data_IF_961358138990
#
_entry.id   IF_961358138990
#
_cell.length_a   1.000
_cell.length_b   1.000
_cell.length_c   1.000
_cell.angle_alpha   90.00
_cell.angle_beta   90.00
_cell.angle_gamma   90.00
#
_symmetry.space_group_name_H-M   'P 1'
#
loop_
_entity.id
_entity.type
_entity.pdbx_description
1 polymer ?
#
# COMPACT_ATOMS: atom_id res chain seq x y z
N UNK A 1 9.46 6.52 22.45
CA UNK A 1 8.30 7.29 21.80
C UNK A 1 8.43 7.78 20.45
N UNK A 2 7.90 6.80 19.51
CA UNK A 2 7.70 7.54 17.64
C UNK A 2 7.20 6.67 17.08
N UNK A 3 6.24 5.64 17.74
CA UNK A 3 5.31 4.84 16.74
C UNK A 3 4.01 5.59 16.46
N UNK A 4 3.44 6.05 17.15
CA UNK A 4 2.10 6.89 17.46
C UNK A 4 2.04 7.70 16.79
N UNK A 5 3.37 8.24 16.35
CA UNK A 5 3.02 9.41 15.00
C UNK A 5 2.83 8.46 13.58
N UNK A 6 3.87 7.30 13.83
CA UNK A 6 3.91 6.63 12.55
C UNK A 6 2.91 5.72 12.06
N UNK A 7 2.30 5.57 12.96
CA UNK A 7 0.23 4.48 12.62
C UNK A 7 -0.50 5.60 12.24
N UNK A 8 -0.19 7.02 12.91
CA UNK A 8 -0.92 8.01 12.21
C UNK A 8 -1.05 8.50 10.73
N UNK A 9 0.71 8.18 10.27
CA UNK A 9 0.53 9.02 8.94
C UNK A 9 0.34 7.55 7.80
N UNK A 10 0.76 6.31 8.54
CA UNK A 10 -0.18 5.45 7.64
C UNK A 10 -1.60 5.09 7.52
N UNK A 11 -2.17 5.93 8.74
CA UNK A 11 -3.94 5.99 8.33
C UNK A 11 -4.22 7.11 7.45
N UNK A 12 -3.32 7.84 7.52
CA UNK A 12 -3.53 9.11 6.46
C UNK A 12 -2.89 8.95 5.12
N UNK A 13 -2.04 7.69 5.08
CA UNK A 13 -1.85 7.01 3.46
C UNK A 13 -2.48 6.86 2.88
N UNK A 14 -3.13 5.42 3.97
CA UNK A 14 -4.37 4.65 3.35
C UNK A 14 -5.64 5.24 3.14
N UNK A 15 -6.19 6.47 3.77
CA UNK A 15 -7.19 7.04 3.69
C UNK A 15 -7.17 7.81 2.50
N UNK A 16 -5.82 8.84 1.97
CA UNK A 16 -5.79 9.74 1.12
C UNK A 16 -5.35 9.17 -0.31
N UNK A 17 -4.53 8.82 -0.37
CA UNK A 17 -3.17 7.87 -1.34
C UNK A 17 -3.67 6.58 -1.58
N UNK A 18 -3.91 5.71 -0.69
CA UNK A 18 -4.45 4.43 -1.36
C UNK A 18 -5.73 4.29 -2.08
N UNK A 19 -6.89 5.06 -1.68
CA UNK A 19 -8.08 5.32 -1.64
C UNK A 19 -8.00 5.76 -3.39
N UNK A 20 -7.42 6.65 -3.66
CA UNK A 20 -7.12 7.36 -5.17
C UNK A 20 -6.20 6.07 -5.93
N UNK A 21 -5.25 5.73 -5.26
CA UNK A 21 -4.68 4.41 -6.29
C UNK A 21 -5.73 3.60 -6.67
N UNK A 22 -6.72 3.03 -5.51
CA UNK A 22 -7.41 1.56 -5.89
C UNK A 22 -8.59 2.81 -6.97
N UNK A 23 -9.33 3.63 -6.98
CA UNK A 23 -10.28 4.26 -7.44
C UNK A 23 -9.77 4.35 -8.99
N UNK A 24 -8.32 4.63 -9.29
CA UNK A 24 -7.76 4.62 -10.15
C UNK A 24 -7.67 3.13 -11.03
N UNK A 25 -7.80 2.12 -10.34
CA UNK A 25 -7.27 0.74 -10.58
C UNK A 25 -8.69 0.50 -11.61
N UNK A 26 -9.93 0.76 -10.40
CA UNK A 26 -11.23 0.63 -10.80
C UNK A 26 -11.75 1.63 -12.19
N UNK A 27 -10.98 2.72 -12.38
CA UNK A 27 -11.38 3.16 -13.30
C UNK A 27 -10.89 3.16 -14.67
N UNK A 28 -9.70 2.74 -14.51
CA UNK A 28 -8.95 2.24 -15.42
C UNK A 28 -8.82 0.74 -15.93
N UNK A 29 -8.42 0.51 -17.31
CA UNK A 29 -7.69 -0.98 -17.65
C UNK A 29 -6.69 -1.34 -16.82
N UNK A 30 -5.75 -1.88 -15.92
CA UNK A 30 -5.29 -1.83 -15.18
C UNK A 30 -4.21 -3.12 -15.93
N UNK A 31 -3.19 -3.43 -16.77
CA UNK A 31 -1.81 -4.46 -16.91
C UNK A 31 -1.32 -4.69 -15.84
N UNK A 32 -0.89 -6.18 -15.81
CA UNK A 32 -0.31 -6.53 -14.12
C UNK A 32 0.73 -6.18 -14.67
N UNK A 33 2.00 -5.19 -15.46
CA UNK A 33 2.91 -4.73 -15.22
C UNK A 33 2.44 -3.47 -14.55
N UNK A 34 1.36 -2.23 -14.57
CA UNK A 34 1.15 -1.71 -14.23
C UNK A 34 1.27 -1.79 -12.85
N UNK A 35 -0.09 -2.88 -12.31
CA UNK A 35 -0.06 -3.55 -11.07
C UNK A 35 1.34 -3.56 -10.25
N UNK A 36 2.55 -4.42 -10.62
CA UNK A 36 3.56 -4.33 -10.65
C UNK A 36 4.09 -2.92 -9.79
N UNK A 37 4.33 -1.81 -11.03
CA UNK A 37 4.90 -0.60 -10.87
C UNK A 37 4.10 0.09 -9.46
N UNK A 38 2.74 -0.29 -9.31
CA UNK A 38 2.14 0.29 -8.21
C UNK A 38 2.47 -0.54 -6.92
N UNK A 39 2.85 -1.95 -6.88
CA UNK A 39 3.50 -2.55 -5.44
C UNK A 39 4.95 -1.77 -5.30
N UNK A 40 5.75 -1.35 -6.08
CA UNK A 40 6.76 -0.77 -6.42
C UNK A 40 6.85 0.52 -5.31
N UNK A 41 5.92 1.49 -6.07
CA UNK A 41 5.29 2.97 -5.65
C UNK A 41 4.88 2.77 -4.44
N UNK A 42 3.87 1.96 -3.54
CA UNK A 42 3.31 1.71 -2.43
C UNK A 42 4.96 1.48 -1.46
N UNK A 43 5.13 0.11 -1.69
CA UNK A 43 7.07 -0.22 -0.58
C UNK A 43 7.62 1.36 -1.04
N UNK A 44 7.88 2.09 -1.80
CA UNK A 44 8.57 3.09 -1.63
C UNK A 44 7.75 4.07 -0.69
N UNK A 45 6.50 4.09 -0.42
CA UNK A 45 5.99 5.48 0.19
C UNK A 45 6.03 4.65 1.80
N UNK A 46 6.01 3.69 1.59
CA UNK A 46 5.60 3.13 2.85
C UNK A 46 7.41 3.53 3.40
N UNK A 47 8.32 3.12 2.89
CA UNK A 47 9.60 3.20 3.32
C UNK A 47 10.01 4.61 4.52
N UNK A 48 9.45 5.93 2.99
CA UNK A 48 10.04 6.60 3.50
C UNK A 48 8.77 7.21 4.55
N UNK A 49 7.68 6.80 4.70
CA UNK A 49 6.82 7.08 6.15
C UNK A 49 7.46 6.29 7.52
N UNK A 50 7.80 4.85 7.06
CA UNK A 50 8.45 4.24 8.22
C UNK A 50 10.04 4.88 8.48
N UNK A 51 10.68 6.03 7.49
CA UNK A 51 12.16 6.66 7.94
C UNK A 51 12.97 5.39 7.68
N UNK A 52 12.93 3.94 7.10
CA UNK A 52 13.70 3.25 6.97
C UNK A 52 14.96 3.42 5.68
N UNK A 53 16.16 3.73 6.24
CA UNK A 53 17.38 4.21 5.23
C UNK A 53 16.83 2.79 3.97
N UNK A 54 17.96 3.07 2.93
CA UNK A 54 17.93 2.44 1.80
C UNK A 54 18.93 0.56 2.05
N UNK A 55 19.74 1.53 3.25
CA UNK A 55 20.69 0.48 4.08
C UNK A 55 20.15 -0.31 5.10
N UNK A 56 19.29 -0.54 5.24
CA UNK A 56 18.69 -0.87 6.18
C UNK A 56 18.14 -2.13 5.34
N UNK A 57 18.99 -3.32 5.68
CA UNK A 57 18.10 -4.88 5.25
C UNK A 57 16.67 -5.34 5.78
N UNK A 58 15.60 -4.58 5.50
CA UNK A 58 14.48 -5.23 6.19
C UNK A 58 13.53 -5.47 5.12
N UNK A 59 12.95 -6.60 5.34
CA UNK A 59 11.98 -7.09 4.64
C UNK A 59 10.72 -6.42 4.61
N UNK A 60 10.45 -5.89 2.97
CA UNK A 60 8.65 -5.33 3.08
C UNK A 60 7.42 -6.18 3.79
N UNK A 61 7.25 -6.70 4.28
CA UNK A 61 6.48 -7.39 4.84
C UNK A 61 6.56 -6.51 6.37
N UNK A 62 7.85 -6.69 7.17
CA UNK A 62 7.96 -6.12 8.31
C UNK A 62 7.46 -4.79 8.07
N UNK A 63 8.46 -3.63 7.25
CA UNK A 63 7.96 -2.39 6.59
C UNK A 63 6.17 -1.80 6.82
N UNK A 64 5.84 -2.65 6.27
CA UNK A 64 3.98 -2.73 5.97
C UNK A 64 3.28 -2.60 7.29
N UNK A 65 3.94 -4.03 8.09
CA UNK A 65 3.27 -4.06 9.24
C UNK A 65 3.71 -2.92 10.01
N UNK A 66 4.80 -2.60 9.92
CA UNK A 66 5.33 -1.18 10.94
C UNK A 66 4.57 0.14 10.77
N UNK A 67 4.44 0.18 9.26
CA UNK A 67 3.42 1.61 9.39
C UNK A 67 1.70 1.62 8.77
N UNK A 68 1.13 -0.16 8.54
CA UNK A 68 0.31 0.04 8.46
C UNK A 68 -0.82 -1.03 9.48
N UNK A 69 0.17 -1.49 9.98
CA UNK A 69 -0.75 -2.73 11.23
C UNK A 69 -1.11 -3.67 10.62
N UNK A 70 -2.82 -3.45 11.61
CA UNK A 70 -3.77 -4.02 11.13
C UNK A 70 -4.47 -4.08 9.58
N UNK A 71 -4.05 -2.70 8.63
CA UNK A 71 -4.57 -2.51 7.44
C UNK A 71 -3.53 -3.11 6.03
N UNK A 72 -2.70 -4.08 7.14
CA UNK A 72 -1.46 -4.52 5.94
C UNK A 72 -1.53 -5.53 4.67
N UNK A 73 -2.92 -5.51 4.24
CA UNK A 73 -3.04 -6.43 2.93
C UNK A 73 -2.30 -5.09 1.82
N UNK A 74 -1.69 -6.17 1.08
CA UNK A 74 -1.08 -5.81 0.17
C UNK A 74 -1.74 -4.99 -0.87
N UNK A 75 -1.14 -4.08 -1.84
CA UNK A 75 -2.49 -3.17 -3.13
C UNK A 75 -2.92 -4.53 -3.93
N UNK A 76 -1.88 -5.55 -3.83
CA UNK A 76 -2.31 -6.14 -5.29
C UNK A 76 -3.87 -7.37 -4.51
N UNK A 77 -3.52 -7.70 -3.26
CA UNK A 77 -5.10 -8.45 -2.63
C UNK A 77 -6.10 -7.56 -2.72
N UNK A 78 -5.84 -5.93 -2.25
CA UNK A 78 -7.28 -5.27 -2.54
C UNK A 78 -7.61 -5.27 -3.97
N UNK A 79 -6.37 -5.00 -4.31
CA UNK A 79 -6.67 -4.78 -6.01
C UNK A 79 -7.82 -6.05 -6.75
N UNK A 80 -7.07 -7.16 -6.36
CA UNK A 80 -7.58 -8.26 -6.71
C UNK A 80 -9.07 -8.48 -6.35
N UNK A 81 -9.00 -8.57 -4.39
CA UNK A 81 -10.59 -8.69 -4.07
C UNK A 81 -11.74 -7.60 -4.98
N UNK A 82 -11.41 -6.17 -4.89
CA UNK A 82 -12.13 -5.54 -5.35
C UNK A 82 -12.46 -5.93 -7.52
N UNK A 83 -11.84 -6.07 -8.15
CA UNK A 83 -11.64 -6.88 -9.44
C UNK A 83 -12.45 -8.19 -9.21
N UNK A 84 -12.83 -9.17 -8.09
CA UNK A 84 -13.57 -10.10 -7.88
C UNK A 84 -14.97 -9.70 -7.54
N UNK A 85 -15.01 -8.80 -6.51
CA UNK A 85 -16.41 -8.18 -6.31
C UNK A 85 -16.96 -7.41 -7.46
N UNK A 86 -16.23 -6.80 -8.59
CA UNK A 86 -16.78 -6.44 -9.56
C UNK A 86 -17.08 -7.40 -10.79
N UNK A 87 -16.77 -8.34 -11.03
CA UNK A 87 -16.96 -9.68 -11.73
C UNK A 87 -18.26 -10.29 -10.89
N UNK A 88 -18.27 -10.37 -9.91
CA UNK A 88 -19.55 -11.17 -9.11
C UNK A 88 -20.82 -10.40 -9.24
N UNK A 89 -21.14 -9.30 -9.93
CA UNK A 89 -22.50 -8.14 -10.67
C UNK A 89 -22.60 -8.96 -11.76
#
# INVERSE_FOLDING_TARGET
RQDIRLLTKGRVYCAAVRSVLIYGCETWPLRIEDIRRLQVFDHRCLRKIARVCWDHRVSNAWVRNRVLGKYGESIDEVVNLHRLSLNRL
#
